data_IF_881391849320
#
_entry.id   IF_881391849320
#
_cell.length_a   1.000
_cell.length_b   1.000
_cell.length_c   1.000
_cell.angle_alpha   90.00
_cell.angle_beta   90.00
_cell.angle_gamma   90.00
#
_symmetry.space_group_name_H-M   'P 1'
#
loop_
_entity.id
_entity.type
_entity.pdbx_description
1 polymer ?
#
# COMPACT_ATOMS: atom_id res chain seq x y z
N UNK A 1 -4.48 14.71 -12.94
CA UNK A 1 -5.15 13.88 -11.80
C UNK A 1 -4.13 12.23 -11.44
N UNK A 2 -4.07 11.57 -12.82
CA UNK A 2 -3.82 9.84 -12.85
C UNK A 2 -2.68 10.07 -12.36
N UNK A 3 -1.96 10.13 -12.56
CA UNK A 3 -0.65 10.30 -12.36
C UNK A 3 -0.03 10.86 -10.73
N UNK A 4 -0.95 11.69 -9.94
CA UNK A 4 -0.95 12.07 -8.91
C UNK A 4 -1.28 11.01 -7.89
N UNK A 5 -2.37 10.54 -8.19
CA UNK A 5 -3.24 9.16 -7.64
C UNK A 5 -1.96 8.51 -7.19
N UNK A 6 -1.56 7.96 -8.91
CA UNK A 6 -0.40 6.56 -9.04
C UNK A 6 1.03 6.96 -7.65
N UNK A 7 1.26 8.00 -8.06
CA UNK A 7 2.63 8.16 -7.26
C UNK A 7 2.00 8.01 -5.63
N UNK A 8 0.82 8.82 -5.04
CA UNK A 8 0.64 8.60 -3.55
C UNK A 8 0.14 6.90 -3.01
N UNK A 9 -0.14 6.28 -4.28
CA UNK A 9 -0.35 4.98 -4.04
C UNK A 9 0.88 4.28 -4.05
N UNK A 10 1.74 4.79 -4.71
CA UNK A 10 3.26 3.99 -4.66
C UNK A 10 3.89 4.26 -3.52
N UNK A 11 3.52 5.55 -3.14
CA UNK A 11 4.21 6.09 -1.73
C UNK A 11 3.81 5.34 -0.51
N UNK A 12 2.27 5.25 -0.51
CA UNK A 12 1.76 3.74 0.50
C UNK A 12 2.06 2.45 0.49
N UNK A 13 2.05 2.27 -0.63
CA UNK A 13 3.01 0.92 -0.82
C UNK A 13 4.33 0.67 -0.60
N UNK A 14 5.35 1.53 -0.97
CA UNK A 14 6.56 1.76 0.06
C UNK A 14 6.65 1.50 0.93
N UNK A 15 5.64 2.87 1.53
CA UNK A 15 5.45 2.72 2.97
C UNK A 15 5.20 1.85 4.05
N UNK A 16 4.07 0.75 3.92
CA UNK A 16 3.87 -0.56 4.01
C UNK A 16 4.68 -1.37 4.50
N UNK A 17 6.05 -1.77 3.63
CA UNK A 17 7.03 -2.10 3.74
C UNK A 17 7.64 -1.84 4.82
N UNK A 18 8.11 -0.12 5.24
CA UNK A 18 8.67 -0.22 6.08
C UNK A 18 7.77 -0.11 7.73
N UNK A 19 6.40 0.37 7.06
CA UNK A 19 5.71 -0.11 8.80
C UNK A 19 5.56 -1.59 8.97
N UNK A 20 5.73 -2.46 8.06
CA UNK A 20 5.79 -4.04 7.98
C UNK A 20 7.25 -4.30 8.89
N UNK A 21 8.46 -3.71 8.41
CA UNK A 21 9.64 -3.85 8.69
C UNK A 21 9.70 -3.41 10.45
N UNK A 22 9.41 -2.49 10.82
CA UNK A 22 9.48 -1.81 11.90
C UNK A 22 8.45 -3.40 12.78
N UNK A 23 8.16 -3.96 12.51
CA UNK A 23 7.52 -4.99 13.61
C UNK A 23 8.55 -5.71 14.12
N UNK A 24 9.34 -6.24 12.93
CA UNK A 24 10.41 -6.52 13.91
C UNK A 24 11.31 -6.28 15.09
N UNK A 25 10.93 -5.11 15.67
CA UNK A 25 11.68 -4.54 16.54
C UNK A 25 10.73 -4.23 17.95
N UNK A 26 9.29 -4.51 17.59
CA UNK A 26 7.84 -4.35 18.46
C UNK A 26 7.75 -5.12 19.33
N UNK A 27 8.27 -5.57 20.34
CA UNK A 27 7.39 -6.79 21.26
C UNK A 27 6.56 -6.61 21.45
N UNK A 28 5.87 -7.18 21.22
CA UNK A 28 4.46 -7.98 22.14
C UNK A 28 3.10 -7.05 21.15
N UNK A 29 3.67 -6.15 20.35
CA UNK A 29 2.79 -5.49 19.07
C UNK A 29 3.35 -6.27 17.54
N UNK A 30 4.48 -7.04 17.25
CA UNK A 30 4.67 -7.25 16.57
C UNK A 30 3.33 -7.46 15.53
N UNK A 31 2.38 -8.36 15.89
CA UNK A 31 1.64 -8.69 14.42
C UNK A 31 0.33 -7.98 13.98
N UNK A 32 0.03 -6.54 15.11
CA UNK A 32 -0.41 -5.82 15.15
C UNK A 32 0.53 -4.62 13.97
N UNK A 33 1.19 -4.46 14.03
CA UNK A 33 2.55 -3.10 13.12
C UNK A 33 1.95 -4.40 11.99
N UNK A 34 2.85 -5.81 11.34
CA UNK A 34 2.77 -6.11 10.46
C UNK A 34 1.10 -6.42 9.81
N UNK A 35 0.34 -6.57 10.60
CA UNK A 35 -1.04 -6.54 9.98
C UNK A 35 -1.67 -5.36 9.16
N UNK A 36 -1.21 -4.67 10.06
CA UNK A 36 -1.50 -3.03 9.72
C UNK A 36 -0.71 -2.87 7.95
N UNK A 37 0.21 -3.25 8.73
CA UNK A 37 1.28 -2.97 7.08
C UNK A 37 0.92 -3.78 5.95
N UNK A 38 0.36 -4.35 6.34
CA UNK A 38 -0.46 -5.60 5.51
C UNK A 38 -1.07 -5.21 4.90
N UNK A 39 -2.35 -4.75 5.59
CA UNK A 39 -3.56 -4.07 4.83
C UNK A 39 -3.45 -2.44 4.13
N UNK A 40 -2.36 -2.19 4.30
CA UNK A 40 -2.15 -0.83 3.92
C UNK A 40 -1.91 -1.01 2.23
N UNK A 41 -0.98 -2.45 2.10
CA UNK A 41 -0.09 -2.62 0.98
C UNK A 41 -1.28 -3.53 0.42
N UNK A 42 -2.10 -4.35 0.42
CA UNK A 42 -3.67 -4.77 -0.04
C UNK A 42 -4.45 -3.75 -0.53
N UNK A 43 -4.57 -2.79 0.37
CA UNK A 43 -5.49 -1.27 -0.32
C UNK A 43 -4.79 -0.80 -1.34
N UNK A 44 -3.85 -0.09 -1.25
CA UNK A 44 -2.86 0.22 -1.96
C UNK A 44 -2.17 -0.19 -3.47
N UNK A 45 -2.36 -2.19 -3.11
CA UNK A 45 -2.13 -2.73 -4.87
C UNK A 45 -3.29 -2.54 -5.31
N UNK A 46 -4.53 -2.95 -4.47
CA UNK A 46 -6.20 -2.86 -4.99
C UNK A 46 -6.37 -1.84 -5.65
N UNK A 47 -5.59 -0.81 -4.91
CA UNK A 47 -6.23 0.91 -5.76
C UNK A 47 -5.59 1.05 -7.11
N UNK A 48 -4.49 0.60 -7.23
CA UNK A 48 -3.54 0.79 -8.21
C UNK A 48 -3.73 -0.47 -9.64
N UNK A 49 -3.96 -0.78 -9.12
CA UNK A 49 -5.12 -1.83 -10.22
C UNK A 49 -6.12 -1.47 -10.79
N UNK A 50 -7.31 -1.19 -9.90
CA UNK A 50 -8.61 -0.48 -10.17
C UNK A 50 -8.51 0.85 -11.01
N UNK A 51 -7.26 1.60 -10.83
CA UNK A 51 -7.03 2.84 -11.42
C UNK A 51 -6.10 2.58 -13.12
N UNK A 52 -5.31 1.26 -12.65
CA UNK A 52 -4.96 1.07 -13.97
C UNK A 52 -6.36 0.32 -15.23
N UNK A 53 -7.08 -0.36 -14.50
CA UNK A 53 -8.34 -1.14 -15.34
C UNK A 53 -9.14 -0.10 -15.73
N UNK A 54 -9.26 0.98 -15.02
CA UNK A 54 -10.53 2.23 -15.39
C UNK A 54 -9.72 3.16 -16.92
N UNK A 55 -7.72 3.11 -16.73
CA UNK A 55 -7.65 3.58 -17.43
C UNK A 55 -7.69 2.81 -19.11
N UNK A 56 -7.70 1.83 -19.03
CA UNK A 56 -7.66 0.59 -20.51
C UNK A 56 -9.00 0.71 -20.99
N UNK A 57 -9.92 1.13 -19.88
CA UNK A 57 -11.72 1.15 -20.43
C UNK A 57 -11.75 2.31 -21.13
N UNK A 58 -11.24 3.40 -20.81
CA UNK A 58 -11.42 4.67 -21.32
C UNK A 58 -10.81 5.07 -22.96
N UNK A 59 -10.00 4.06 -23.30
CA UNK A 59 -8.75 4.56 -23.97
C UNK A 59 -9.35 3.34 -25.25
#
# INVERSE_FOLDING_TARGET
>A
MRYVQFLILMLLLVGSFVVMSYSIGAEGIEGIIFTAGLAMFILSTLGAVEIGRRGLHKG
#
